data_IF_594066116739
#
_entry.id   IF_594066116739
#
_cell.length_a   1.000
_cell.length_b   1.000
_cell.length_c   1.000
_cell.angle_alpha   90.00
_cell.angle_beta   90.00
_cell.angle_gamma   90.00
#
_symmetry.space_group_name_H-M   'P 1'
#
loop_
_entity.id
_entity.type
_entity.pdbx_description
1 polymer ?
#
# COMPACT_ATOMS: atom_id res chain seq x y z
N UNK A 1 -0.21 -10.30 4.62
CA UNK A 1 0.92 -9.86 5.36
C UNK A 1 1.18 -9.41 6.54
N UNK A 2 2.63 -10.29 7.08
CA UNK A 2 2.68 -10.89 8.37
C UNK A 2 2.89 -9.83 9.49
N UNK A 3 3.36 -10.02 10.48
CA UNK A 3 3.65 -8.88 11.61
C UNK A 3 4.57 -8.27 11.58
N UNK A 4 5.49 -8.90 11.18
CA UNK A 4 7.20 -7.73 11.03
C UNK A 4 6.53 -6.74 9.29
N UNK A 5 6.29 -7.16 8.64
CA UNK A 5 5.68 -6.43 7.79
C UNK A 5 4.69 -5.15 7.80
N UNK A 6 3.43 -5.66 8.63
CA UNK A 6 2.40 -4.73 8.89
C UNK A 6 3.02 -3.70 9.89
N UNK A 7 3.77 -4.18 10.91
CA UNK A 7 4.68 -2.95 11.48
C UNK A 7 5.33 -2.06 10.88
N UNK A 8 6.31 -2.75 10.15
CA UNK A 8 7.14 -2.10 9.06
C UNK A 8 6.04 -0.86 7.89
N UNK A 9 5.23 -1.36 7.84
CA UNK A 9 4.77 -0.90 6.74
C UNK A 9 3.54 0.39 7.31
N UNK A 10 3.38 0.23 8.89
CA UNK A 10 2.58 1.37 9.96
C UNK A 10 4.08 2.56 10.02
N UNK A 11 4.95 1.90 9.94
CA UNK A 11 6.09 2.92 10.51
C UNK A 11 6.07 4.33 9.63
N UNK A 12 6.47 3.25 8.64
CA UNK A 12 6.56 4.17 6.93
C UNK A 12 5.18 4.82 6.69
N UNK A 13 4.18 4.27 6.81
CA UNK A 13 3.00 5.47 6.62
C UNK A 13 2.84 6.38 7.72
N UNK A 14 3.13 6.21 8.96
CA UNK A 14 3.13 7.34 10.05
C UNK A 14 4.27 8.38 9.61
N UNK A 15 5.51 7.93 9.51
CA UNK A 15 6.73 8.70 8.99
C UNK A 15 6.63 9.60 7.37
N UNK A 16 6.07 9.03 7.09
CA UNK A 16 6.25 9.96 5.20
C UNK A 16 4.89 10.44 5.30
N UNK A 17 3.76 10.49 5.95
CA UNK A 17 2.70 11.14 5.79
C UNK A 17 1.48 10.86 5.67
N UNK A 18 1.39 9.81 5.43
CA UNK A 18 -0.11 9.02 5.22
C UNK A 18 -1.21 9.34 5.95
N UNK A 19 -2.26 9.50 5.16
CA UNK A 19 -3.68 9.87 6.39
C UNK A 19 -4.19 9.05 7.38
N UNK A 20 -4.24 7.50 6.99
CA UNK A 20 -4.93 6.64 7.57
C UNK A 20 -4.28 5.17 6.81
N UNK A 21 -4.38 3.80 7.61
CA UNK A 21 -4.24 2.33 6.88
C UNK A 21 -5.54 1.82 7.55
N UNK A 22 -5.84 1.18 5.81
CA UNK A 22 -7.05 0.28 5.85
C UNK A 22 -6.21 -0.98 5.60
N UNK A 23 -7.11 -2.13 6.42
CA UNK A 23 -6.30 -3.66 6.38
C UNK A 23 -7.80 -4.38 5.76
N UNK A 24 -6.96 -5.34 5.25
CA UNK A 24 -8.08 -6.39 5.28
C UNK A 24 -8.39 -7.47 5.91
N UNK A 25 -9.08 -7.87 6.28
CA UNK A 25 -8.71 -9.18 7.30
C UNK A 25 -8.09 -10.49 7.42
N UNK A 26 -7.53 -10.24 6.09
CA UNK A 26 -6.44 -11.64 6.11
C UNK A 26 -4.99 -10.82 6.07
N UNK A 27 -4.94 -9.72 6.54
CA UNK A 27 -3.66 -8.93 7.19
C UNK A 27 -3.56 -10.03 8.66
N UNK A 28 -2.33 -9.55 9.04
CA UNK A 28 -2.18 -9.59 10.48
C UNK A 28 -2.99 -8.76 11.37
N UNK A 29 -2.93 -8.72 12.37
CA UNK A 29 -3.48 -7.71 13.13
C UNK A 29 -2.31 -7.09 13.49
N UNK A 30 -2.80 -5.75 13.15
CA UNK A 30 -1.64 -4.17 13.92
C UNK A 30 -0.92 -4.51 15.38
N UNK A 31 -2.22 -4.79 16.40
CA UNK A 31 -1.70 -4.72 17.56
C UNK A 31 -1.08 -6.14 18.14
N UNK A 32 -1.07 -7.00 16.91
CA UNK A 32 -0.11 -7.61 17.60
C UNK A 32 1.54 -7.53 17.95
N UNK A 33 1.70 -8.22 19.05
CA UNK A 33 2.88 -7.82 20.06
C UNK A 33 4.05 -7.75 18.61
N UNK A 34 4.87 -8.40 17.94
CA UNK A 34 5.75 -8.25 16.87
C UNK A 34 5.51 -6.84 16.00
N UNK A 35 3.87 -6.84 15.65
CA UNK A 35 3.72 -5.56 14.71
C UNK A 35 3.96 -4.26 15.38
N UNK A 36 3.48 -4.17 16.58
CA UNK A 36 3.59 -2.70 17.93
C UNK A 36 5.25 -2.65 17.87
N UNK A 37 5.68 -3.74 17.91
CA UNK A 37 7.30 -3.32 18.01
C UNK A 37 8.01 -3.41 17.10
N UNK A 38 7.80 -3.91 15.65
CA UNK A 38 8.69 -3.36 14.64
C UNK A 38 7.77 -1.77 14.13
N UNK A 39 6.75 -1.34 14.34
CA UNK A 39 5.91 0.07 14.04
C UNK A 39 6.77 0.59 14.81
N UNK A 40 7.57 0.94 15.97
CA UNK A 40 8.01 1.52 17.06
C UNK A 40 7.02 2.48 17.18
N UNK A 41 5.49 1.67 17.63
CA UNK A 41 4.66 2.86 18.04
C UNK A 41 3.73 3.26 17.17
N UNK A 42 4.19 3.35 15.71
CA UNK A 42 3.34 3.73 15.02
C UNK A 42 1.75 3.62 14.96
N UNK A 43 1.46 2.42 14.94
CA UNK A 43 0.35 2.03 14.75
C UNK A 43 -0.28 2.15 15.94
N UNK A 44 0.03 2.98 16.81
CA UNK A 44 -1.33 4.46 17.72
C UNK A 44 -0.70 5.55 17.32
N UNK A 45 -0.60 6.02 15.93
CA UNK A 45 -0.33 7.41 15.53
C UNK A 45 -1.01 7.58 14.56
N UNK A 46 -0.86 6.86 14.01
CA UNK A 46 -1.74 6.87 12.55
C UNK A 46 -3.45 6.32 12.54
N UNK A 47 -4.01 6.69 12.38
CA UNK A 47 -5.66 6.26 12.28
C UNK A 47 -5.92 4.71 11.44
N UNK A 48 -6.36 3.70 11.85
CA UNK A 48 -6.55 2.86 10.90
C UNK A 48 -7.67 1.85 11.33
N UNK A 49 -7.98 1.26 10.20
CA UNK A 49 -9.29 -0.02 10.44
C UNK A 49 -9.74 -0.51 9.58
N UNK A 50 -10.00 -1.72 9.98
CA UNK A 50 -10.42 -3.04 9.16
C UNK A 50 -11.35 -2.73 8.02
N UNK A 51 -11.15 -3.29 6.86
CA UNK A 51 -11.82 -3.14 5.68
C UNK A 51 -12.98 -4.03 4.96
N UNK A 52 -13.68 -3.67 5.14
CA UNK A 52 -15.13 -5.45 4.73
C UNK A 52 -14.97 -5.26 3.21
N UNK A 53 -15.18 -4.44 2.71
CA UNK A 53 -15.79 -4.34 1.22
C UNK A 53 -15.05 -4.38 0.00
N UNK A 54 -15.01 -4.04 -1.48
CA UNK A 54 -14.11 -3.43 -1.88
C UNK A 54 -13.31 -2.43 -2.20
N UNK A 55 -12.50 -2.18 -3.39
CA UNK A 55 -12.17 -0.82 -3.60
C UNK A 55 -13.06 0.04 -4.48
N UNK A 56 -13.86 -0.28 -5.08
CA UNK A 56 -15.53 -0.05 -5.46
C UNK A 56 -15.91 1.12 -4.22
N UNK A 57 -15.72 0.35 -3.40
CA UNK A 57 -16.01 1.13 -1.87
C UNK A 57 -15.31 2.78 -1.76
N UNK A 58 -14.30 3.10 -2.24
CA UNK A 58 -12.97 3.93 -2.03
C UNK A 58 -13.47 4.37 -3.18
N UNK A 59 -13.83 3.95 -4.57
CA UNK A 59 -14.30 4.96 -5.40
C UNK A 59 -15.36 5.56 -5.50
N UNK A 60 -16.61 5.12 -4.30
CA UNK A 60 -17.71 5.67 -4.39
C UNK A 60 -17.73 7.20 -3.29
N UNK A 61 -15.84 7.07 -2.11
CA UNK A 61 -15.92 8.30 -1.52
C UNK A 61 -14.61 9.12 -2.11
N UNK A 62 -14.72 8.93 -3.86
CA UNK A 62 -13.74 10.03 -4.63
C UNK A 62 -12.29 9.58 -4.56
N UNK A 63 -11.49 8.36 -3.76
CA UNK A 63 -10.47 7.84 -4.02
C UNK A 63 -10.59 7.32 -5.27
N UNK A 64 -9.38 7.60 -5.85
CA UNK A 64 -8.45 7.03 -6.95
C UNK A 64 -7.51 5.73 -6.58
N UNK A 65 -7.62 4.09 -6.62
CA UNK A 65 -7.25 3.43 -6.41
C UNK A 65 -5.59 3.00 -7.27
N UNK A 66 -4.43 2.86 -6.48
CA UNK A 66 -3.21 2.43 -7.27
C UNK A 66 -2.57 1.29 -6.86
N UNK A 67 -2.76 -0.20 -7.59
CA UNK A 67 -2.33 -1.07 -6.94
C UNK A 67 -0.83 -1.64 -7.28
N UNK A 68 -0.13 -1.69 -6.35
CA UNK A 68 1.05 -2.03 -6.36
C UNK A 68 1.47 -3.63 -6.77
N UNK A 69 1.42 -3.57 -8.00
CA UNK A 69 1.89 -5.10 -8.95
C UNK A 69 2.52 -4.62 -10.51
N UNK A 70 2.74 -5.90 -11.07
CA UNK A 70 4.25 -6.00 -11.99
C UNK A 70 3.58 -6.45 -13.36
N UNK A 71 2.48 -5.85 -13.74
CA UNK A 71 1.75 -6.37 -14.85
C UNK A 71 2.27 -5.59 -16.15
N UNK A 72 1.66 -6.19 -17.62
CA UNK A 72 2.17 -5.47 -18.71
C UNK A 72 1.33 -4.09 -18.75
N UNK A 73 0.09 -3.58 -18.30
CA UNK A 73 -0.16 -2.26 -18.39
C UNK A 73 -0.46 -1.20 -17.56
N UNK A 74 0.67 -1.75 -16.32
CA UNK A 74 0.63 -0.96 -15.41
C UNK A 74 1.92 0.21 -15.82
N UNK A 75 1.59 1.13 -14.78
CA UNK A 75 2.34 2.83 -15.35
C UNK A 75 3.37 2.56 -13.99
N UNK A 76 4.32 3.61 -14.43
CA UNK A 76 5.45 3.64 -13.62
C UNK A 76 5.09 4.99 -12.19
N UNK A 77 5.64 4.04 -11.11
CA UNK A 77 5.22 5.11 -10.04
C UNK A 77 5.40 6.64 -10.17
N UNK A 78 6.59 7.05 -11.26
CA UNK A 78 6.90 8.05 -11.15
C UNK A 78 5.87 9.15 -12.08
N UNK A 79 5.03 8.31 -12.91
CA UNK A 79 3.91 8.71 -13.95
C UNK A 79 3.78 10.14 -12.96
N UNK A 80 3.55 11.37 -13.37
CA UNK A 80 2.68 12.35 -13.28
C UNK A 80 1.45 12.08 -12.96
N UNK A 81 0.55 11.41 -13.66
CA UNK A 81 -0.63 11.40 -13.65
C UNK A 81 -1.70 10.51 -11.92
N UNK A 82 -0.29 9.91 -11.29
CA UNK A 82 -0.48 9.62 -10.22
C UNK A 82 -0.49 10.57 -9.17
N UNK A 83 0.38 11.45 -9.09
CA UNK A 83 0.56 12.96 -8.48
C UNK A 83 -0.41 13.63 -8.79
N UNK A 84 -1.29 14.08 -9.69
CA UNK A 84 -2.15 14.32 -10.10
C UNK A 84 -3.06 14.55 -9.09
N UNK A 85 -3.48 12.99 -8.83
CA UNK A 85 -4.67 12.72 -7.84
C UNK A 85 -4.73 13.41 -6.59
N UNK A 86 -5.91 14.01 -6.00
CA UNK A 86 -6.18 14.28 -4.53
C UNK A 86 -6.12 13.60 -3.67
N UNK A 87 -6.81 12.17 -3.84
CA UNK A 87 -7.26 11.65 -3.16
C UNK A 87 -7.12 9.82 -3.76
N UNK A 88 -5.47 9.40 -3.24
CA UNK A 88 -5.18 7.86 -3.58
C UNK A 88 -4.86 7.25 -2.65
N UNK A 89 -5.42 6.31 -3.01
CA UNK A 89 -5.24 4.81 -1.98
C UNK A 89 -4.05 4.25 -2.97
N UNK A 90 -3.40 3.91 -1.98
CA UNK A 90 -2.31 2.79 -2.40
C UNK A 90 -2.66 1.98 -1.83
N UNK A 91 -2.62 0.20 -2.90
CA UNK A 91 -2.87 -0.97 -2.48
C UNK A 91 -1.81 -1.95 -2.47
N UNK A 92 -1.35 -2.76 -1.54
CA UNK A 92 0.13 -3.38 -1.43
C UNK A 92 -0.67 -4.83 -0.93
N UNK A 93 0.05 -5.74 -1.61
CA UNK A 93 -0.27 -7.03 -1.11
C UNK A 93 0.84 -8.02 -0.41
N UNK A 94 1.12 -9.16 -0.15
CA UNK A 94 1.85 -9.80 0.50
C UNK A 94 3.03 -9.97 -0.31
N UNK A 95 3.72 -10.43 0.35
CA UNK A 95 4.62 -11.73 -0.61
C UNK A 95 4.10 -12.76 -0.93
N UNK A 96 5.23 -13.23 -1.98
CA UNK A 96 4.55 -14.40 -2.78
C UNK A 96 3.52 -13.79 -3.59
N UNK A 97 2.43 -14.57 -3.28
CA UNK A 97 1.43 -14.20 -4.61
C UNK A 97 0.48 -12.59 -4.49
N UNK A 98 1.34 -12.16 -4.07
CA UNK A 98 1.11 -10.73 -4.43
C UNK A 98 -0.52 -10.23 -3.72
N UNK A 99 -1.06 -9.04 -4.48
CA UNK A 99 -2.40 -8.81 -4.90
C UNK A 99 -3.78 -9.92 -5.86
N UNK A 100 -4.47 -9.81 -5.21
CA UNK A 100 -5.80 -11.16 -5.96
C UNK A 100 -6.02 -10.41 -7.65
N UNK A 101 -6.47 -11.31 -8.31
CA UNK A 101 -6.48 -11.21 -9.75
C UNK A 101 -7.97 -9.67 -9.51
N UNK A 102 -8.55 -10.06 -8.29
CA UNK A 102 -9.39 -9.57 -8.69
C UNK A 102 -9.55 -7.83 -8.05
N UNK A 103 -8.68 -7.75 -7.34
CA UNK A 103 -8.05 -6.09 -6.37
C UNK A 103 -7.42 -5.84 -7.92
N UNK A 104 -6.56 -6.32 -8.75
CA UNK A 104 -5.79 -5.28 -9.57
C UNK A 104 -6.90 -4.82 -10.62
N UNK A 105 -7.85 -6.12 -10.70
CA UNK A 105 -8.96 -5.39 -12.12
C UNK A 105 -9.48 -4.35 -11.58
N UNK A 106 -9.83 -4.20 -9.95
CA UNK A 106 -10.71 -3.51 -9.47
C UNK A 106 -10.04 -1.89 -9.31
N UNK A 107 -8.85 -1.99 -9.46
CA UNK A 107 -8.08 -0.45 -9.23
C UNK A 107 -8.13 0.14 -10.15
N UNK A 108 -8.30 1.53 -10.17
CA UNK A 108 -7.94 2.59 -10.92
C UNK A 108 -6.58 2.77 -12.30
N UNK A 109 -5.75 2.36 -11.07
CA UNK A 109 -3.88 2.00 -11.60
C UNK A 109 -3.72 1.23 -11.23
N UNK A 110 -2.78 0.42 -12.20
CA UNK A 110 -1.86 -0.49 -11.86
C UNK A 110 -0.40 -0.40 -11.76
N UNK A 111 0.26 -0.07 -10.54
CA UNK A 111 1.80 0.76 -10.50
C UNK A 111 2.79 -0.40 -10.18
N UNK A 112 3.79 -0.03 -11.24
CA UNK A 112 5.00 -0.51 -10.82
C UNK A 112 6.51 0.24 -10.37
N UNK A 113 7.26 -0.41 -9.40
CA UNK A 113 8.34 0.41 -9.22
C UNK A 113 9.02 -0.04 -10.32
N UNK A 114 9.97 0.75 -10.93
CA UNK A 114 10.90 0.11 -12.13
C UNK A 114 12.05 -0.59 -11.84
N UNK A 115 12.27 -2.17 -11.85
CA UNK A 115 13.87 -2.52 -11.60
C UNK A 115 14.77 -2.58 -12.35
N UNK A 116 16.29 -2.67 -11.44
CA UNK A 116 17.33 -3.03 -12.27
C UNK A 116 17.76 -4.73 -12.13
N UNK A 117 18.88 -4.53 -12.93
CA UNK A 117 19.70 -6.47 -12.71
C UNK A 117 18.66 -7.23 -12.50
N UNK A 118 17.57 -7.82 -13.13
CA UNK A 118 16.55 -8.37 -13.41
C UNK A 118 15.88 -8.76 -12.23
N UNK A 119 15.85 -7.95 -11.08
CA UNK A 119 14.96 -7.81 -9.65
C UNK A 119 13.96 -7.84 -10.40
N UNK A 120 12.49 -8.77 -10.17
CA UNK A 120 11.51 -8.48 -10.45
C UNK A 120 10.41 -7.63 -9.48
N UNK A 121 10.86 -7.68 -8.18
CA UNK A 121 10.10 -7.47 -6.96
C UNK A 121 11.08 -6.96 -5.74
N UNK A 122 10.42 -5.95 -4.68
CA UNK A 122 10.78 -5.84 -3.84
C UNK A 122 9.96 -6.26 -2.98
N UNK A 123 10.78 -6.43 -0.85
CA UNK A 123 9.93 -6.84 0.01
C UNK A 123 8.69 -5.52 0.23
N UNK A 124 7.43 -6.33 0.55
CA UNK A 124 6.37 -5.23 0.53
C UNK A 124 6.47 -4.14 1.11
N UNK A 125 7.08 -4.23 2.26
CA UNK A 125 7.46 -3.20 3.30
C UNK A 125 8.36 -1.88 2.37
N UNK A 126 9.13 -2.33 1.98
CA UNK A 126 10.40 -1.97 0.84
C UNK A 126 9.47 -0.74 0.15
N UNK A 127 8.62 -1.82 -1.09
CA UNK A 127 7.75 -1.18 -1.84
C UNK A 127 7.03 -0.36 -1.25
N UNK A 128 6.27 -0.49 -0.10
CA UNK A 128 5.73 0.95 0.54
C UNK A 128 5.94 1.64 0.32
N UNK A 129 7.34 1.74 1.33
CA UNK A 129 7.83 2.85 1.70
C UNK A 129 8.47 3.76 0.21
N UNK A 130 9.00 3.17 -1.02
CA UNK A 130 8.98 3.70 -1.71
C UNK A 130 7.74 4.25 -2.27
N UNK A 131 6.72 3.86 -2.29
CA UNK A 131 5.42 4.24 -3.16
C UNK A 131 5.11 5.58 -1.86
N UNK A 132 5.13 5.22 -0.84
CA UNK A 132 4.42 6.67 0.28
C UNK A 132 5.61 7.62 0.02
N UNK A 133 6.66 7.93 -0.26
CA UNK A 133 7.89 8.58 -0.30
C UNK A 133 7.25 9.40 -1.79
N UNK A 134 7.27 8.65 -2.81
CA UNK A 134 7.23 9.22 -4.08
C UNK A 134 5.58 10.10 -4.33
N UNK A 135 4.44 9.24 -3.69
CA UNK A 135 3.29 9.39 -4.14
C UNK A 135 2.82 10.26 -2.73
N UNK A 136 3.53 10.86 -1.62
CA UNK A 136 3.21 11.61 -0.93
C UNK A 136 2.40 12.77 -1.43
N UNK A 137 1.95 13.66 -0.20
CA UNK A 137 0.86 14.67 -0.61
C UNK A 137 2.52 15.60 -0.25
N UNK A 138 2.57 16.97 -1.11
CA UNK A 138 4.00 18.16 -0.87
C UNK A 138 3.02 18.68 0.15
#
# INVERSE_FOLDING_TARGET
>A
VDATNIGAIFRSAAALGMDAVLLRRNSCDPLNRRAVRVSMGAVFCIPWTWMDGSLSDLSNLGFRTAAMALTDNSVSIDDPILMAESKLAIVVGSEGDGLAHETIAEADYVVRIPMSYGVDSLNVAAAAAVAFWQLRVP
#
